data_IF_293275856408
#
_entry.id   IF_293275856408
#
_cell.length_a   1.000
_cell.length_b   1.000
_cell.length_c   1.000
_cell.angle_alpha   90.00
_cell.angle_beta   90.00
_cell.angle_gamma   90.00
#
_symmetry.space_group_name_H-M   'P 1'
#
loop_
_entity.id
_entity.type
_entity.pdbx_description
1 polymer ?
#
# COMPACT_ATOMS: atom_id res chain seq x y z
N UNK A 1 32.68 9.83 -6.74
CA UNK A 1 31.85 10.76 -6.25
C UNK A 1 30.34 10.25 -6.71
N UNK A 2 29.81 9.51 -5.76
CA UNK A 2 28.27 9.47 -5.84
C UNK A 2 27.34 10.56 -5.79
N UNK A 3 26.96 11.31 -6.98
CA UNK A 3 25.93 12.01 -7.07
C UNK A 3 25.96 12.65 -8.19
N UNK A 4 26.92 12.47 -9.10
CA UNK A 4 27.37 13.24 -10.37
C UNK A 4 25.81 12.99 -10.98
N UNK A 5 25.61 13.66 -12.34
CA UNK A 5 24.63 13.69 -13.16
C UNK A 5 23.72 12.50 -13.48
N UNK A 6 24.80 11.79 -14.16
CA UNK A 6 24.40 10.47 -14.92
C UNK A 6 24.27 9.46 -13.61
N UNK A 7 24.70 9.70 -12.51
CA UNK A 7 24.34 8.46 -11.36
C UNK A 7 22.80 9.13 -11.11
N UNK A 8 22.66 10.05 -10.77
CA UNK A 8 21.22 10.66 -10.40
C UNK A 8 20.17 10.57 -11.36
N UNK A 9 20.64 10.40 -12.64
CA UNK A 9 19.74 10.10 -13.96
C UNK A 9 19.26 8.82 -13.35
N UNK A 10 20.92 7.65 -13.51
CA UNK A 10 20.29 5.84 -13.56
C UNK A 10 19.47 5.72 -12.59
N UNK A 11 19.65 5.92 -11.45
CA UNK A 11 19.45 6.05 -10.05
C UNK A 11 17.84 6.14 -10.32
N UNK A 12 17.15 7.76 -10.43
CA UNK A 12 16.04 7.95 -10.26
C UNK A 12 15.60 6.67 -11.78
N UNK A 13 15.92 6.54 -13.00
CA UNK A 13 15.72 5.59 -13.46
C UNK A 13 15.26 4.71 -12.97
N UNK A 14 16.05 4.02 -12.02
CA UNK A 14 16.17 2.14 -11.39
C UNK A 14 15.16 2.38 -10.78
N UNK A 15 14.89 3.60 -9.99
CA UNK A 15 13.45 3.67 -9.16
C UNK A 15 12.15 3.49 -9.33
N UNK A 16 12.24 4.14 -10.61
CA UNK A 16 10.92 4.20 -11.43
C UNK A 16 10.77 2.77 -12.50
N UNK A 17 11.69 2.42 -12.70
CA UNK A 17 12.04 1.27 -12.95
C UNK A 17 11.24 -0.06 -12.08
N UNK A 18 12.09 -0.29 -10.72
CA UNK A 18 11.39 -0.78 -9.90
C UNK A 18 10.02 -0.34 -9.01
N UNK A 19 9.80 0.93 -9.50
CA UNK A 19 7.89 1.39 -9.10
C UNK A 19 6.90 0.73 -10.12
N UNK A 20 7.49 0.75 -11.84
CA UNK A 20 6.72 0.18 -12.73
C UNK A 20 6.66 -1.56 -12.44
N UNK A 21 7.76 -2.10 -11.80
CA UNK A 21 7.69 -3.49 -11.65
C UNK A 21 6.25 -3.72 -10.58
N UNK A 22 6.16 -2.94 -9.29
CA UNK A 22 5.58 -2.77 -7.78
C UNK A 22 4.12 -2.80 -8.68
N UNK A 23 4.40 -1.72 -9.56
CA UNK A 23 2.74 -1.48 -10.24
C UNK A 23 2.18 -2.87 -10.56
N UNK A 24 2.84 -3.07 -11.30
CA UNK A 24 2.35 -4.29 -12.43
C UNK A 24 2.30 -5.94 -11.23
N UNK A 25 2.97 -5.33 -10.46
CA UNK A 25 2.79 -6.58 -9.13
C UNK A 25 1.19 -6.76 -8.61
N UNK A 26 1.20 -5.37 -7.91
CA UNK A 26 -0.09 -4.75 -7.50
C UNK A 26 -1.58 -5.36 -8.28
N UNK A 27 -1.47 -5.01 -9.69
CA UNK A 27 -2.38 -5.33 -10.63
C UNK A 27 -2.71 -6.80 -10.62
N UNK A 28 -1.58 -7.46 -10.87
CA UNK A 28 -1.57 -8.95 -11.04
C UNK A 28 -2.42 -9.18 -9.71
N UNK A 29 -1.64 -9.38 -8.49
CA UNK A 29 -2.35 -9.79 -7.23
C UNK A 29 -3.72 -9.30 -6.92
N UNK A 30 -4.39 -8.27 -7.23
CA UNK A 30 -5.75 -7.59 -7.53
C UNK A 30 -6.50 -8.42 -7.94
N UNK A 31 -6.19 -8.22 -9.31
CA UNK A 31 -6.80 -9.51 -10.25
C UNK A 31 -6.71 -10.98 -10.30
N UNK A 32 -6.24 -11.27 -9.65
CA UNK A 32 -6.10 -12.79 -8.91
C UNK A 32 -6.81 -13.24 -7.78
N UNK A 33 -6.58 -12.10 -6.90
CA UNK A 33 -7.74 -11.93 -5.48
C UNK A 33 -9.27 -11.82 -6.34
N UNK A 34 -9.64 -11.11 -7.09
CA UNK A 34 -10.72 -11.45 -7.91
C UNK A 34 -11.05 -12.07 -8.60
N UNK A 35 -10.11 -13.22 -9.07
CA UNK A 35 -10.63 -13.96 -10.07
C UNK A 35 -10.76 -15.59 -9.88
N UNK A 36 -9.98 -15.63 -8.49
CA UNK A 36 -10.29 -16.91 -7.70
C UNK A 36 -11.60 -16.66 -6.77
N UNK A 37 -11.87 -15.83 -7.35
CA UNK A 37 -13.42 -15.77 -6.10
C UNK A 37 -13.53 -15.37 -4.45
N UNK A 38 -12.20 -15.13 -3.78
CA UNK A 38 -11.47 -15.46 -2.79
C UNK A 38 -12.60 -13.80 -2.49
N UNK A 39 -12.59 -12.37 -2.44
CA UNK A 39 -13.07 -11.22 -2.54
C UNK A 39 -13.53 -10.61 -3.94
N UNK A 40 -14.31 -11.23 -4.56
CA UNK A 40 -15.09 -10.51 -5.66
C UNK A 40 -15.31 -8.90 -6.00
N UNK A 41 -16.05 -8.73 -4.56
CA UNK A 41 -16.54 -7.12 -4.11
C UNK A 41 -16.12 -6.49 -3.28
N UNK A 42 -14.99 -6.34 -2.30
CA UNK A 42 -14.54 -5.75 -1.64
C UNK A 42 -14.27 -4.43 -2.27
N UNK A 43 -14.09 -3.14 -1.84
CA UNK A 43 -13.71 -2.09 -1.66
C UNK A 43 -12.21 -1.66 -2.06
N UNK A 44 -11.04 -2.90 -0.71
CA UNK A 44 -10.11 -2.97 -1.01
C UNK A 44 -9.44 -3.64 -1.95
N UNK A 45 -10.10 -4.62 -2.77
CA UNK A 45 -10.00 -4.74 -4.18
C UNK A 45 -9.29 -3.55 -5.34
N UNK A 46 -10.61 -2.84 -5.20
CA UNK A 46 -10.31 -1.56 -6.24
C UNK A 46 -9.19 -1.20 -5.35
N UNK A 47 -9.16 -0.67 -4.26
CA UNK A 47 -8.12 0.11 -3.72
C UNK A 47 -6.65 -0.50 -4.38
N UNK A 48 -6.68 -1.57 -4.08
CA UNK A 48 -4.89 -2.30 -4.67
C UNK A 48 -4.89 -1.83 -6.56
N UNK A 49 -5.78 -2.08 -6.91
CA UNK A 49 -6.11 -2.29 -8.59
C UNK A 49 -5.60 -0.96 -8.71
N UNK A 50 -6.17 0.56 -8.20
CA UNK A 50 -6.26 1.80 -8.70
C UNK A 50 -4.47 2.16 -8.18
N UNK A 51 -4.26 1.81 -6.94
CA UNK A 51 -2.92 2.17 -6.36
C UNK A 51 -1.88 1.38 -7.36
N UNK A 52 -2.19 0.45 -7.87
CA UNK A 52 -1.38 -0.35 -8.79
C UNK A 52 -1.26 0.71 -10.08
N UNK A 53 -2.20 0.91 -10.84
CA UNK A 53 -2.14 1.52 -12.59
C UNK A 53 -1.79 3.05 -11.56
N UNK A 54 -2.18 4.15 -10.45
CA UNK A 54 -1.50 5.28 -10.51
C UNK A 54 -0.14 5.52 -10.31
N UNK A 55 0.50 4.32 -9.41
CA UNK A 55 1.71 3.76 -9.35
C UNK A 55 2.50 4.05 -10.69
N UNK A 56 1.85 3.17 -11.62
CA UNK A 56 2.92 2.84 -13.16
C UNK A 56 2.56 4.44 -13.75
N UNK A 57 1.87 5.21 -13.71
CA UNK A 57 1.56 6.65 -14.51
C UNK A 57 2.46 7.37 -13.80
N UNK A 58 2.64 7.35 -12.20
CA UNK A 58 3.79 8.28 -11.53
C UNK A 58 4.98 7.55 -12.38
N UNK A 59 5.30 6.83 -12.15
CA UNK A 59 6.63 5.95 -12.46
C UNK A 59 7.20 6.67 -14.06
N UNK A 60 5.95 6.75 -14.36
CA UNK A 60 6.08 6.68 -16.33
C UNK A 60 6.44 8.90 -16.27
N UNK A 61 5.90 9.20 -15.67
CA UNK A 61 6.41 10.90 -15.70
C UNK A 61 7.56 10.99 -15.14
N UNK A 62 8.05 10.21 -14.01
CA UNK A 62 9.38 10.15 -12.96
C UNK A 62 10.23 9.12 -14.28
N UNK A 63 9.98 8.54 -15.03
CA UNK A 63 11.34 8.43 -15.88
C UNK A 63 10.91 9.12 -17.06
N UNK A 64 10.15 9.90 -17.82
CA UNK A 64 10.26 10.91 -18.78
C UNK A 64 10.68 11.99 -18.21
N UNK A 65 10.93 12.32 -17.64
CA UNK A 65 11.46 13.76 -16.61
C UNK A 65 12.90 13.47 -16.48
N UNK A 66 13.38 11.77 -15.98
CA UNK A 66 14.57 11.58 -15.69
C UNK A 66 15.69 11.46 -17.11
N UNK A 67 14.82 11.02 -18.43
CA UNK A 67 15.73 11.01 -19.94
C UNK A 67 15.47 12.06 -20.16
N UNK A 68 14.72 12.79 -20.40
CA UNK A 68 14.56 14.04 -21.00
C UNK A 68 14.71 15.33 -20.55
N UNK A 69 15.60 15.02 -18.94
CA UNK A 69 15.89 16.34 -18.24
C UNK A 69 14.58 17.37 -18.28
N UNK A 70 13.21 16.89 -18.33
CA UNK A 70 12.19 17.70 -18.38
C UNK A 70 11.82 18.53 -17.22
N UNK A 71 12.67 19.71 -16.92
CA UNK A 71 12.62 20.21 -15.64
C UNK A 71 10.77 20.20 -14.76
N UNK A 72 9.88 20.65 -15.97
CA UNK A 72 8.37 20.44 -15.10
C UNK A 72 7.79 19.14 -14.77
N UNK A 73 8.25 18.52 -15.76
CA UNK A 73 7.77 16.80 -15.44
C UNK A 73 7.99 16.27 -14.17
N UNK A 74 9.65 16.80 -14.02
CA UNK A 74 10.43 16.13 -12.81
C UNK A 74 9.35 17.14 -11.48
N UNK A 75 9.41 18.66 -11.92
CA UNK A 75 8.14 19.37 -10.83
C UNK A 75 7.11 18.75 -10.00
N UNK A 76 6.54 18.20 -11.20
CA UNK A 76 5.02 17.82 -10.96
C UNK A 76 5.65 16.40 -10.34
N UNK A 77 6.36 15.41 -10.56
CA UNK A 77 6.60 13.97 -9.90
C UNK A 77 6.99 14.08 -8.55
N UNK A 78 7.98 15.35 -8.12
CA UNK A 78 8.23 15.82 -6.71
C UNK A 78 7.22 16.37 -5.94
N UNK A 79 6.72 17.25 -6.57
CA UNK A 79 5.11 17.29 -6.00
C UNK A 79 3.91 16.05 -5.20
N UNK A 80 3.44 14.95 -6.57
CA UNK A 80 3.13 14.26 -6.03
C UNK A 80 3.34 13.44 -5.36
N UNK A 81 4.93 12.64 -5.43
CA UNK A 81 5.39 11.68 -4.71
C UNK A 81 5.51 12.12 -3.07
N UNK A 82 5.82 13.65 -3.29
CA UNK A 82 5.94 14.56 -1.26
C UNK A 82 4.70 14.28 -0.95
N UNK A 83 3.17 14.24 -1.74
CA UNK A 83 2.16 14.11 -1.15
C UNK A 83 1.54 12.55 -0.46
N UNK A 84 2.24 11.49 -1.77
CA UNK A 84 2.14 10.24 -1.49
C UNK A 84 2.67 9.79 -0.26
N UNK A 85 3.70 10.77 0.25
CA UNK A 85 4.96 10.51 0.93
C UNK A 85 3.78 10.77 2.38
N UNK A 86 3.35 12.04 2.25
CA UNK A 86 2.33 12.61 3.78
C UNK A 86 1.19 11.35 4.15
N UNK A 87 1.03 10.86 2.70
CA UNK A 87 -0.36 10.23 3.21
C UNK A 87 -0.24 8.97 3.60
N UNK A 88 1.04 8.44 3.19
CA UNK A 88 1.53 7.22 3.21
C UNK A 88 2.32 6.80 4.45
N UNK A 89 2.97 7.82 5.09
CA UNK A 89 3.39 8.00 6.09
C UNK A 89 2.27 8.43 7.76
N UNK A 90 1.41 8.94 7.21
CA UNK A 90 0.25 9.17 8.10
C UNK A 90 -0.10 7.86 8.80
N UNK A 91 -0.51 7.09 7.26
CA UNK A 91 -1.66 6.07 7.36
C UNK A 91 -0.37 4.68 7.83
N UNK A 92 0.61 4.81 7.50
CA UNK A 92 1.11 3.79 8.37
C UNK A 92 2.05 3.98 9.70
N UNK A 93 1.75 5.08 9.93
CA UNK A 93 2.36 6.16 11.43
C UNK A 93 0.95 5.42 12.19
N UNK A 94 -0.50 5.87 11.98
CA UNK A 94 -1.62 4.97 12.29
C UNK A 94 -2.02 3.69 12.61
N UNK A 95 -1.07 2.95 11.70
CA UNK A 95 -1.40 0.98 11.11
C UNK A 95 -0.25 0.67 12.63
N UNK A 96 0.83 1.01 12.84
CA UNK A 96 2.08 1.03 13.91
C UNK A 96 1.21 1.63 15.42
N UNK A 97 0.71 2.74 15.42
CA UNK A 97 0.13 3.23 16.61
C UNK A 97 -1.14 2.63 17.59
N UNK A 98 -1.92 1.72 16.47
CA UNK A 98 -3.31 0.88 16.93
C UNK A 98 -3.49 0.29 17.88
N UNK A 99 -3.59 0.55 19.26
CA UNK A 99 -4.31 -0.12 20.55
C UNK A 99 -5.18 -1.66 20.12
N UNK A 100 -5.00 -2.34 20.87
CA UNK A 100 -5.98 -3.54 20.79
C UNK A 100 -7.16 -3.52 20.87
N UNK A 101 -7.47 -2.34 21.45
CA UNK A 101 -9.38 -2.00 21.71
C UNK A 101 -9.49 -1.58 20.07
N UNK A 102 -8.72 -0.39 19.76
CA UNK A 102 -8.86 0.09 18.41
C UNK A 102 -9.18 -1.34 17.46
N UNK A 103 -8.78 -1.88 17.13
CA UNK A 103 -8.53 -3.44 16.23
C UNK A 103 -9.37 -3.83 16.59
N UNK A 104 -9.54 -4.10 17.88
CA UNK A 104 -11.39 -4.76 18.01
C UNK A 104 -12.54 -3.94 17.66
N UNK A 105 -12.55 -2.89 17.36
CA UNK A 105 -13.66 -1.94 16.76
C UNK A 105 -13.83 -1.67 15.12
N UNK A 106 -12.57 -1.82 14.78
CA UNK A 106 -12.40 -1.84 13.42
C UNK A 106 -12.35 -3.57 12.69
N UNK A 107 -12.43 -4.23 13.53
CA UNK A 107 -12.73 -6.04 13.55
C UNK A 107 -14.68 -5.60 13.51
N UNK A 108 -14.59 -5.47 14.47
CA UNK A 108 -16.49 -5.36 14.59
C UNK A 108 -16.85 -4.92 13.45
N UNK A 109 -16.74 -3.34 12.91
CA UNK A 109 -17.02 -2.60 11.98
C UNK A 109 -16.99 -3.16 10.79
N UNK A 110 -15.95 -4.12 10.36
CA UNK A 110 -15.57 -4.94 9.63
C UNK A 110 -16.54 -6.21 9.38
N UNK A 111 -16.89 -6.75 9.98
CA UNK A 111 -17.52 -8.05 10.88
C UNK A 111 -18.72 -7.39 9.62
N UNK A 112 -19.50 -6.36 10.54
CA UNK A 112 -20.92 -6.12 10.21
C UNK A 112 -20.71 -5.61 8.90
N UNK A 113 -19.77 -4.84 7.96
CA UNK A 113 -19.83 -4.06 6.80
C UNK A 113 -19.55 -5.43 5.43
N UNK A 114 -18.82 -6.59 5.84
CA UNK A 114 -18.61 -8.05 5.03
C UNK A 114 -19.67 -8.58 5.02
N UNK A 115 -20.05 -8.71 3.40
CA UNK A 115 -21.61 -9.66 3.29
C UNK A 115 -21.23 -11.38 3.60
N UNK A 116 -22.21 -11.83 3.99
CA UNK A 116 -22.56 -13.10 4.84
C UNK A 116 -21.75 -14.36 4.04
N UNK A 117 -21.49 -14.05 2.82
CA UNK A 117 -20.45 -14.88 2.09
C UNK A 117 -19.16 -15.05 2.68
N UNK A 118 -18.91 -13.70 2.92
CA UNK A 118 -17.66 -13.79 3.49
C UNK A 118 -17.28 -13.98 5.07
N UNK A 119 -18.10 -14.19 6.00
CA UNK A 119 -18.21 -14.32 6.85
C UNK A 119 -18.26 -15.73 7.04
N UNK A 120 -19.26 -16.67 6.51
CA UNK A 120 -18.93 -17.98 6.02
C UNK A 120 -17.87 -18.93 5.91
N UNK A 121 -17.41 -18.01 4.53
CA UNK A 121 -15.55 -18.29 4.31
C UNK A 121 -14.66 -18.16 5.82
N UNK A 122 -15.05 -17.15 6.45
CA UNK A 122 -14.03 -16.85 8.13
C UNK A 122 -14.31 -18.02 8.34
N UNK A 123 -15.82 -18.22 8.99
CA UNK A 123 -16.42 -19.29 9.78
C UNK A 123 -15.75 -20.68 9.55
N UNK A 124 -16.07 -21.03 8.36
CA UNK A 124 -15.12 -22.34 7.90
C UNK A 124 -13.94 -22.60 7.62
N UNK A 125 -13.51 -21.45 7.57
CA UNK A 125 -11.41 -21.44 7.62
C UNK A 125 -11.26 -21.90 9.01
N UNK A 126 -11.18 -20.92 10.19
CA UNK A 126 -11.19 -20.76 11.15
C UNK A 126 -11.81 -21.29 12.24
N UNK A 127 -12.87 -22.19 11.67
CA UNK A 127 -13.85 -23.10 12.80
C UNK A 127 -13.72 -22.78 13.71
N UNK A 128 -14.83 -21.18 13.94
CA UNK A 128 -15.20 -20.10 14.44
C UNK A 128 -16.60 -19.86 14.26
N UNK A 129 -17.56 -19.39 15.27
CA UNK A 129 -18.84 -19.18 14.92
C UNK A 129 -19.39 -18.48 15.54
N UNK A 130 -19.97 -16.41 14.80
CA UNK A 130 -20.15 -15.50 15.88
C UNK A 130 -18.79 -14.58 15.82
N UNK A 131 -18.98 -13.18 15.41
CA UNK A 131 -17.78 -12.73 16.01
C UNK A 131 -17.74 -12.94 17.22
N UNK A 132 -18.53 -12.07 17.99
CA UNK A 132 -18.28 -12.18 19.84
C UNK A 132 -18.86 -12.74 20.46
N UNK A 133 -18.95 -13.25 21.41
CA UNK A 133 -19.93 -14.08 22.54
C UNK A 133 -21.37 -13.11 22.55
N UNK A 134 -21.89 -12.51 22.23
CA UNK A 134 -22.89 -12.02 22.34
C UNK A 134 -23.71 -11.70 20.82
N UNK A 135 -22.41 -12.04 19.72
CA UNK A 135 -23.12 -12.17 18.44
C UNK A 135 -23.60 -14.10 18.15
N UNK A 136 -22.96 -14.62 18.76
CA UNK A 136 -23.65 -15.57 18.46
C UNK A 136 -24.94 -15.95 18.90
N UNK A 137 -26.01 -15.63 17.80
CA UNK A 137 -27.39 -16.13 17.53
C UNK A 137 -27.62 -17.15 16.89
N UNK A 138 -28.02 -18.57 17.68
CA UNK A 138 -28.12 -19.51 17.62
C UNK A 138 -28.75 -19.83 16.51
N UNK A 139 -28.89 -18.47 15.51
CA UNK A 139 -30.22 -18.90 14.43
C UNK A 139 -29.22 -18.77 12.70
N UNK A 140 -28.13 -18.32 12.91
CA UNK A 140 -26.85 -18.63 11.93
C UNK A 140 -27.04 -20.01 11.18
N UNK A 141 -27.81 -20.32 9.89
CA UNK A 141 -27.54 -21.44 9.55
C UNK A 141 -26.34 -21.76 9.16
N UNK A 142 -25.44 -20.56 8.91
CA UNK A 142 -23.63 -21.18 8.80
C UNK A 142 -23.41 -21.36 10.21
N UNK A 143 -23.79 -21.44 11.34
CA UNK A 143 -23.22 -21.67 12.47
C UNK A 143 -23.32 -23.07 12.68
N UNK A 144 -24.58 -23.70 12.40
CA UNK A 144 -25.09 -25.27 13.16
C UNK A 144 -23.90 -26.03 12.44
N UNK A 145 -23.69 -25.89 11.41
CA UNK A 145 -22.87 -27.07 10.25
C UNK A 145 -21.70 -26.83 10.82
N UNK A 146 -20.87 -25.77 11.35
CA UNK A 146 -19.53 -25.53 11.53
C UNK A 146 -19.44 -26.10 13.21
N UNK A 147 -20.96 -25.80 13.54
CA UNK A 147 -20.73 -26.53 15.19
C UNK A 147 -20.48 -27.80 15.58
N UNK A 148 -21.07 -29.05 14.62
CA UNK A 148 -20.91 -30.28 14.35
C UNK A 148 -19.43 -30.55 13.90
N UNK A 149 -18.53 -29.35 13.44
CA UNK A 149 -17.41 -29.90 12.44
C UNK A 149 -16.00 -29.53 13.88
N UNK A 150 -16.59 -28.50 14.70
CA UNK A 150 -15.58 -28.08 15.74
C UNK A 150 -15.92 -28.87 17.25
N UNK A 151 -17.13 -29.21 16.80
CA UNK A 151 -17.78 -30.21 18.63
C UNK A 151 -17.54 -31.66 17.82
N UNK A 152 -16.81 -31.91 16.94
CA UNK A 152 -16.22 -33.49 16.61
C UNK A 152 -15.51 -33.83 17.93
N UNK A 153 -16.45 -35.28 18.56
CA UNK A 153 -15.76 -36.36 19.52
C UNK A 153 -16.14 -35.51 20.63
N UNK A 154 -17.06 -34.68 20.99
CA UNK A 154 -16.89 -33.81 22.56
C UNK A 154 -18.80 -34.40 22.58
N UNK A 155 -18.67 -35.16 24.27
CA UNK A 155 -19.84 -35.43 24.08
C UNK A 155 -20.37 -34.45 25.47
N UNK A 156 -21.48 -33.33 25.43
CA UNK A 156 -22.21 -32.41 25.95
C UNK A 156 -22.16 -31.70 25.79
N UNK A 157 -22.81 -30.04 25.91
CA UNK A 157 -22.93 -28.93 25.78
C UNK A 157 -21.79 -28.16 25.26
N UNK A 158 -21.59 -28.28 23.39
CA UNK A 158 -19.78 -27.66 22.99
C UNK A 158 -20.35 -26.58 21.89
N UNK A 159 -19.77 -25.50 22.22
CA UNK A 159 -19.91 -24.23 21.95
C UNK A 159 -19.03 -23.79 20.82
N UNK A 160 -19.31 -23.42 19.77
CA UNK A 160 -17.81 -23.29 18.93
C UNK A 160 -17.13 -21.84 19.82
N UNK A 161 -16.28 -21.59 19.69
CA UNK A 161 -15.32 -19.78 19.95
C UNK A 161 -15.45 -18.96 19.19
N UNK A 162 -15.72 -17.83 19.53
CA UNK A 162 -15.98 -16.89 19.22
C UNK A 162 -15.00 -16.83 17.62
N UNK A 163 -15.17 -16.13 16.60
CA UNK A 163 -14.17 -15.99 15.65
C UNK A 163 -13.38 -14.77 15.98
N UNK A 164 -13.34 -13.49 16.66
CA UNK A 164 -12.69 -12.72 16.90
C UNK A 164 -11.38 -13.01 17.88
N UNK A 165 -11.30 -14.12 18.52
CA UNK A 165 -10.30 -14.60 19.38
C UNK A 165 -9.01 -14.98 18.05
N UNK A 166 -9.34 -15.88 17.37
CA UNK A 166 -8.95 -16.51 16.53
C UNK A 166 -8.05 -14.99 15.39
N UNK A 167 -8.66 -14.36 14.78
CA UNK A 167 -8.96 -12.61 13.95
C UNK A 167 -7.93 -11.99 14.64
N UNK A 168 -7.99 -11.60 16.16
CA UNK A 168 -7.16 -10.92 16.61
C UNK A 168 -5.75 -10.59 16.32
N UNK A 169 -5.17 -11.55 16.51
CA UNK A 169 -3.69 -11.87 16.06
C UNK A 169 -3.31 -12.08 14.85
N UNK A 170 -4.15 -12.53 14.04
CA UNK A 170 -4.04 -11.93 12.32
C UNK A 170 -4.34 -10.43 12.03
N UNK A 171 -4.84 -9.90 12.35
CA UNK A 171 -5.02 -7.95 12.65
C UNK A 171 -4.09 -7.67 13.06
N UNK A 172 -3.33 -8.06 14.39
CA UNK A 172 -2.48 -7.13 14.76
C UNK A 172 -1.12 -7.63 14.29
N UNK A 173 -1.00 -8.52 13.76
CA UNK A 173 0.24 -8.39 12.13
C UNK A 173 -0.15 -8.23 11.52
N UNK A 174 -1.55 -8.20 11.00
CA UNK A 174 -1.80 -7.08 9.34
C UNK A 174 -0.99 -5.59 9.69
N UNK A 175 -2.03 -4.90 10.99
CA UNK A 175 -1.85 -3.50 11.00
C UNK A 175 -0.24 -3.62 11.30
N UNK A 176 0.92 -4.22 12.12
CA UNK A 176 2.48 -4.21 11.56
C UNK A 176 2.56 -3.86 10.84
N UNK A 177 2.28 -5.19 9.71
CA UNK A 177 3.02 -5.44 8.38
C UNK A 177 2.88 -4.30 7.80
N UNK A 178 1.67 -3.76 7.10
CA UNK A 178 1.15 -2.75 6.83
C UNK A 178 2.26 -1.38 7.06
N UNK A 179 2.05 -1.07 8.59
CA UNK A 179 2.50 -0.04 8.67
C UNK A 179 4.05 0.07 8.51
N UNK A 180 4.68 -0.92 8.94
CA UNK A 180 5.87 -1.03 8.49
C UNK A 180 6.36 -1.04 6.78
N UNK A 181 5.59 -1.61 6.21
CA UNK A 181 5.58 -1.72 4.85
C UNK A 181 5.27 -0.08 4.42
N UNK A 182 4.09 0.76 4.91
CA UNK A 182 3.86 2.12 4.55
C UNK A 182 5.46 2.75 4.99
N UNK A 183 6.03 2.46 6.33
CA UNK A 183 6.98 3.56 6.58
C UNK A 183 7.97 2.86 5.43
N UNK A 184 8.34 1.71 4.60
CA UNK A 184 9.45 1.60 4.13
C UNK A 184 9.16 2.37 3.23
N UNK A 185 8.21 2.41 2.39
CA UNK A 185 7.91 2.75 0.95
C UNK A 185 7.50 4.38 1.13
N UNK A 186 7.33 4.92 2.27
CA UNK A 186 7.86 6.75 2.76
C UNK A 186 9.05 6.76 2.21
N UNK A 187 9.73 6.00 3.06
CA UNK A 187 11.43 6.56 3.07
C UNK A 187 11.82 6.18 1.31
N UNK A 188 11.60 5.69 0.47
CA UNK A 188 11.88 4.82 -0.68
C UNK A 188 11.13 6.34 -1.47
N UNK A 189 10.39 7.12 -1.29
CA UNK A 189 9.39 8.30 -1.90
C UNK A 189 10.64 9.83 -1.56
N UNK A 190 10.44 9.83 -0.40
CA UNK A 190 11.45 10.90 0.09
C UNK A 190 13.06 10.86 -0.51
N UNK A 191 13.23 9.59 -0.94
CA UNK A 191 14.70 9.58 -1.40
C UNK A 191 14.18 9.96 -2.76
N UNK A 192 13.23 9.30 -3.20
CA UNK A 192 13.27 9.57 -4.56
C UNK A 192 12.92 11.16 -4.82
N UNK A 193 12.07 12.10 -3.97
CA UNK A 193 12.20 13.65 -4.02
C UNK A 193 13.51 13.78 -3.95
N UNK A 194 14.51 13.92 -2.93
CA UNK A 194 15.39 14.03 -2.76
C UNK A 194 16.70 13.75 -3.81
N UNK A 195 16.15 12.44 -4.70
CA UNK A 195 17.27 12.43 -5.77
C UNK A 195 16.49 13.22 -6.75
N UNK A 196 15.59 13.58 -7.16
CA UNK A 196 14.41 14.28 -8.22
C UNK A 196 15.08 15.85 -8.40
N UNK A 197 15.08 16.29 -6.97
CA UNK A 197 15.26 17.97 -6.66
C UNK A 197 16.95 18.20 -7.00
N UNK A 198 18.00 16.89 -6.53
CA UNK A 198 19.44 17.24 -6.86
C UNK A 198 19.43 17.55 -8.49
N UNK A 199 18.33 15.78 -9.29
CA UNK A 199 18.99 15.77 -10.67
C UNK A 199 18.30 16.90 -11.35
N UNK A 200 17.38 17.49 -10.57
CA UNK A 200 16.77 19.03 -11.43
C UNK A 200 17.85 19.83 -11.67
N UNK A 201 18.34 20.34 -10.63
CA UNK A 201 18.91 21.37 -10.50
C UNK A 201 20.40 21.31 -10.81
N UNK A 202 20.73 20.11 -11.07
CA UNK A 202 21.99 19.46 -11.85
C UNK A 202 21.83 20.30 -12.97
N UNK A 203 22.87 20.64 -13.98
CA UNK A 203 23.36 21.41 -15.14
C UNK A 203 23.20 19.75 -15.79
N UNK A 204 22.91 19.83 -17.01
CA UNK A 204 23.00 19.10 -18.51
C UNK A 204 24.43 19.02 -18.68
N UNK A 205 25.44 18.39 -18.60
CA UNK A 205 26.82 18.50 -19.04
C UNK A 205 26.95 18.93 -20.75
N UNK A 206 26.20 18.03 -21.26
CA UNK A 206 25.78 18.44 -22.68
C UNK A 206 25.45 19.54 -23.69
N UNK A 207 24.80 20.11 -22.35
CA UNK A 207 24.74 21.57 -22.67
C UNK A 207 25.85 22.84 -22.16
N UNK A 208 26.35 23.43 -23.28
CA UNK A 208 27.37 24.67 -22.57
C UNK A 208 26.57 25.18 -21.78
N UNK A 209 27.70 26.15 -20.96
CA UNK A 209 26.49 26.78 -19.41
C UNK A 209 26.74 27.96 -20.49
N UNK A 210 25.00 28.51 -20.18
CA UNK A 210 24.71 29.87 -20.34
C UNK A 210 25.56 30.55 -19.44
N UNK A 211 26.64 31.28 -20.37
CA UNK A 211 27.69 32.43 -20.16
C UNK A 211 26.87 33.59 -20.74
N UNK A 212 26.84 34.42 -19.32
CA UNK A 212 26.57 35.99 -19.58
C UNK A 212 27.68 36.37 -20.32
N UNK A 213 27.70 36.98 -21.79
CA UNK A 213 28.54 37.56 -22.36
C UNK A 213 28.46 39.11 -22.00
N UNK A 214 29.11 39.56 -20.98
CA UNK A 214 29.16 40.94 -20.80
C UNK A 214 29.98 41.59 -21.55
N UNK A 215 29.23 42.64 -22.35
CA UNK A 215 30.08 43.34 -23.25
C UNK A 215 31.12 44.30 -22.42
N UNK A 216 32.29 43.42 -22.65
CA UNK A 216 33.68 44.24 -21.90
C UNK A 216 33.27 45.91 -22.94
N UNK A 217 32.81 46.75 -22.24
CA UNK A 217 33.52 48.01 -22.70
C UNK A 217 34.29 48.54 -22.85
N UNK A 218 35.22 48.66 -23.98
CA UNK A 218 36.34 48.78 -24.17
C UNK A 218 36.24 50.39 -23.81
N UNK A 219 36.25 51.12 -22.64
CA UNK A 219 36.91 52.76 -22.17
C UNK A 219 37.83 52.57 -22.56
N UNK A 220 38.12 53.58 -23.48
CA UNK A 220 39.02 54.66 -24.07
C UNK A 220 40.42 53.93 -24.99
#
# INVERSE_FOLDING_TARGET
MCGGFTCSKNALIALNILYVMVGFLLIGVGVYARAASIIPNLPIVGGILACGIILILISILGLAGAVKHHQVMLFFYMIVLFLLFLIQFSIASSCLAVNSEQQQEFAEEGWNRVPDSMRKEVQDTFLCCGFNLTSVSSNDPSCELIQKECCAGIVGNCQCPPCLYKLEDKINYAFKLCGGLGIFFSFTELLAVFLARRYRNQQDPTYLPARAVFPKNYQY
#
